data_IF_461035678675
#
_entry.id   IF_461035678675
#
_cell.length_a   1.000
_cell.length_b   1.000
_cell.length_c   1.000
_cell.angle_alpha   90.00
_cell.angle_beta   90.00
_cell.angle_gamma   90.00
#
_symmetry.space_group_name_H-M   'P 1'
#
loop_
_entity.id
_entity.type
_entity.pdbx_description
1 polymer ?
#
# COMPACT_ATOMS: atom_id res chain seq x y z
N UNK A 1 13.74 5.87 19.81
CA UNK A 1 12.66 5.53 18.54
C UNK A 1 13.41 4.17 18.61
N UNK A 2 12.65 3.35 18.40
CA UNK A 2 12.80 1.78 18.04
C UNK A 2 12.74 1.41 16.90
N UNK A 3 14.62 0.78 16.37
CA UNK A 3 14.62 0.92 14.84
C UNK A 3 13.95 -0.16 14.78
N UNK A 4 14.37 -0.25 12.83
CA UNK A 4 13.76 -1.27 12.29
C UNK A 4 15.09 -3.02 12.41
N UNK A 5 14.49 -4.35 12.51
CA UNK A 5 15.37 -5.13 12.61
C UNK A 5 15.02 -5.80 13.75
N UNK A 6 13.66 -5.90 14.91
CA UNK A 6 12.91 -6.76 15.73
C UNK A 6 12.25 -7.69 15.21
N UNK A 7 11.57 -8.01 13.79
CA UNK A 7 10.38 -8.32 13.49
C UNK A 7 11.26 -10.25 13.64
N UNK A 8 10.61 -10.48 13.99
CA UNK A 8 10.63 -12.28 14.14
C UNK A 8 10.74 -12.85 13.00
N UNK A 9 9.84 -12.47 12.44
CA UNK A 9 9.63 -12.89 10.70
C UNK A 9 11.11 -12.60 9.75
N UNK A 10 11.93 -11.75 10.67
CA UNK A 10 13.06 -11.70 10.03
C UNK A 10 13.97 -11.71 10.26
N UNK A 11 14.32 -12.31 11.86
CA UNK A 11 15.33 -12.67 12.25
C UNK A 11 16.25 -13.14 11.67
N UNK A 12 16.28 -14.11 11.46
CA UNK A 12 17.42 -15.26 10.42
C UNK A 12 17.85 -14.79 8.95
N UNK A 13 17.14 -13.14 8.44
CA UNK A 13 17.51 -12.93 7.41
C UNK A 13 18.82 -11.97 7.75
N UNK A 14 19.36 -11.76 6.88
CA UNK A 14 20.82 -11.13 6.51
C UNK A 14 20.18 -9.49 6.51
N UNK A 15 20.50 -8.71 7.02
CA UNK A 15 20.22 -6.76 7.03
C UNK A 15 18.97 -6.51 7.64
N UNK A 16 18.27 -7.51 8.33
CA UNK A 16 16.95 -7.73 8.65
C UNK A 16 16.38 -6.58 9.10
N UNK A 17 16.84 -5.50 9.56
CA UNK A 17 16.98 -4.16 9.77
C UNK A 17 16.45 -3.36 8.51
N UNK A 18 17.35 -3.15 7.48
CA UNK A 18 17.21 -2.95 6.29
C UNK A 18 15.98 -3.78 5.64
N UNK A 19 15.62 -4.82 5.52
CA UNK A 19 14.59 -5.72 4.76
C UNK A 19 13.58 -5.17 5.40
N UNK A 20 13.24 -5.37 7.07
CA UNK A 20 12.11 -4.75 7.64
C UNK A 20 11.48 -3.53 7.36
N UNK A 21 12.50 -2.45 6.95
CA UNK A 21 12.53 -1.15 6.53
C UNK A 21 11.72 -0.82 5.30
N UNK A 22 12.53 -1.89 4.39
CA UNK A 22 12.05 -1.78 2.51
C UNK A 22 10.79 -2.11 2.78
N UNK A 23 10.20 -3.31 3.38
CA UNK A 23 9.13 -4.02 3.36
C UNK A 23 7.95 -3.11 3.83
N UNK A 24 8.46 -2.91 5.60
CA UNK A 24 7.09 -1.94 5.89
C UNK A 24 6.98 -0.66 5.25
N UNK A 25 7.67 0.24 4.35
CA UNK A 25 7.94 1.47 3.77
C UNK A 25 7.04 1.45 2.54
N UNK A 26 7.05 0.03 1.93
CA UNK A 26 6.19 -0.65 0.70
C UNK A 26 4.95 -0.65 0.74
N UNK A 27 4.27 -0.51 2.62
CA UNK A 27 3.07 -0.21 2.82
C UNK A 27 2.46 0.57 2.49
N UNK A 28 2.49 1.86 2.60
CA UNK A 28 2.11 3.19 2.38
C UNK A 28 1.50 3.11 1.20
N UNK A 29 2.58 2.19 -0.50
CA UNK A 29 2.22 2.50 -1.83
C UNK A 29 1.15 1.32 -1.45
N UNK A 30 1.43 -0.04 -0.98
CA UNK A 30 0.35 -0.96 -0.98
C UNK A 30 -0.71 -0.26 -0.50
N UNK A 31 -1.42 0.50 0.56
CA UNK A 31 -2.38 0.64 0.64
C UNK A 31 -2.92 1.75 -0.23
N UNK A 32 -2.55 2.64 -0.35
CA UNK A 32 -3.04 3.51 -1.62
C UNK A 32 -3.16 2.93 -2.74
N UNK A 33 -2.55 2.15 -3.47
CA UNK A 33 -2.96 1.04 -4.74
C UNK A 33 -4.06 0.26 -4.07
N UNK A 34 -4.31 0.14 -3.27
CA UNK A 34 -6.13 -0.29 -3.02
C UNK A 34 -6.72 0.60 -2.77
N UNK A 35 -6.78 1.46 -1.69
CA UNK A 35 -8.04 2.56 -1.89
C UNK A 35 -8.36 3.04 -3.37
N UNK A 36 -7.58 3.39 -3.84
CA UNK A 36 -7.36 3.92 -5.27
C UNK A 36 -7.99 2.74 -5.87
N UNK A 37 -7.85 1.30 -6.22
CA UNK A 37 -8.55 0.54 -7.10
C UNK A 37 -9.67 0.41 -6.59
N UNK A 38 -10.62 0.99 -5.40
CA UNK A 38 -11.80 0.73 -4.77
C UNK A 38 -12.77 2.40 -5.14
N UNK A 39 -11.61 3.17 -5.09
CA UNK A 39 -12.19 4.62 -5.41
C UNK A 39 -12.92 4.28 -7.46
N UNK A 40 -11.86 3.99 -7.74
CA UNK A 40 -12.48 3.24 -9.24
C UNK A 40 -12.97 2.80 -9.87
N UNK A 41 -13.43 1.62 -8.49
CA UNK A 41 -15.01 0.35 -8.96
C UNK A 41 -15.78 1.03 -8.60
N UNK A 42 -15.73 2.06 -7.54
CA UNK A 42 -16.72 2.75 -7.08
C UNK A 42 -17.60 3.73 -8.18
N UNK A 43 -16.72 4.14 -8.66
CA UNK A 43 -17.28 5.67 -9.79
C UNK A 43 -18.63 4.77 -10.80
N UNK A 44 -18.27 4.00 -11.12
CA UNK A 44 -19.25 3.39 -12.45
C UNK A 44 -20.92 2.94 -11.83
N UNK A 45 -20.33 2.81 -11.00
CA UNK A 45 -21.91 1.95 -9.89
C UNK A 45 -22.88 2.68 -9.22
N UNK A 46 -21.97 4.09 -8.79
CA UNK A 46 -22.92 4.55 -7.49
C UNK A 46 -23.01 5.95 -8.20
N UNK A 47 -22.63 6.61 -9.28
CA UNK A 47 -22.40 7.71 -9.68
C UNK A 47 -24.30 8.05 -10.84
N UNK A 48 -24.48 8.72 -10.14
CA UNK A 48 -26.18 8.98 -10.97
C UNK A 48 -25.75 9.36 -12.54
N UNK A 49 -25.06 9.50 -13.19
CA UNK A 49 -24.37 9.79 -14.30
C UNK A 49 -22.99 9.60 -14.80
N UNK A 50 -23.13 9.03 -15.88
CA UNK A 50 -22.03 8.72 -16.77
C UNK A 50 -20.89 9.47 -16.38
N UNK A 51 -21.49 10.69 -16.90
CA UNK A 51 -20.62 12.10 -17.14
C UNK A 51 -19.84 12.41 -15.75
N UNK A 52 -20.51 12.11 -14.37
CA UNK A 52 -19.90 12.45 -13.08
C UNK A 52 -19.12 11.10 -13.02
N UNK A 53 -19.39 10.10 -13.16
CA UNK A 53 -18.14 9.18 -13.42
C UNK A 53 -17.26 9.27 -13.79
N UNK A 54 -16.64 9.68 -15.52
CA UNK A 54 -15.81 9.88 -16.01
C UNK A 54 -15.12 11.38 -15.04
N UNK A 55 -15.91 12.52 -14.88
CA UNK A 55 -15.08 13.33 -14.50
C UNK A 55 -14.33 13.45 -13.14
N UNK A 56 -15.23 12.80 -12.11
CA UNK A 56 -14.72 11.78 -10.81
C UNK A 56 -13.61 11.21 -11.12
N UNK A 57 -13.15 10.19 -12.11
CA UNK A 57 -12.30 9.28 -12.68
C UNK A 57 -10.88 9.90 -12.98
N UNK A 58 -11.40 10.93 -13.58
CA UNK A 58 -10.46 11.73 -14.38
C UNK A 58 -9.76 12.58 -13.04
N UNK A 59 -10.60 13.42 -11.81
CA UNK A 59 -9.87 13.88 -10.81
C UNK A 59 -9.12 12.96 -9.69
N UNK A 60 -9.85 11.73 -9.39
CA UNK A 60 -8.84 10.88 -9.20
C UNK A 60 -7.74 10.27 -10.05
N UNK A 61 -7.73 10.75 -10.74
CA UNK A 61 -6.10 10.14 -11.42
C UNK A 61 -5.44 11.43 -11.72
N UNK A 62 -5.95 12.51 -11.16
CA UNK A 62 -5.04 13.53 -11.48
C UNK A 62 -4.51 13.48 -10.02
N UNK A 63 -5.18 13.53 -8.85
CA UNK A 63 -4.68 13.51 -7.30
C UNK A 63 -3.63 12.44 -7.26
N UNK A 64 -3.75 10.99 -7.73
CA UNK A 64 -3.23 10.06 -7.82
C UNK A 64 -1.84 10.34 -8.37
N UNK A 65 -1.88 10.32 -10.02
CA UNK A 65 -0.49 11.20 -10.30
C UNK A 65 0.41 11.91 -9.48
N UNK A 66 -0.42 13.06 -9.04
CA UNK A 66 0.56 14.20 -8.28
C UNK A 66 0.76 12.87 -6.93
N UNK A 67 0.15 12.65 -6.08
CA UNK A 67 1.31 11.81 -5.15
C UNK A 67 1.98 10.80 -6.05
N UNK A 68 2.35 9.98 -6.74
CA UNK A 68 2.93 8.93 -7.65
C UNK A 68 4.03 9.85 -7.67
N UNK A 69 4.27 10.84 -8.09
CA UNK A 69 5.06 11.72 -8.66
C UNK A 69 5.99 12.44 -7.40
N UNK A 70 5.54 12.77 -6.17
CA UNK A 70 6.40 12.69 -4.69
C UNK A 70 7.59 11.62 -4.95
N UNK A 71 6.13 10.56 -4.48
CA UNK A 71 6.70 9.36 -3.96
C UNK A 71 7.58 8.27 -4.87
N UNK A 72 7.73 8.70 -6.18
CA UNK A 72 8.21 7.77 -7.18
C UNK A 72 9.63 7.36 -7.04
N UNK A 73 10.67 8.99 -6.66
CA UNK A 73 12.00 8.15 -6.47
C UNK A 73 12.19 7.71 -5.47
N UNK A 74 11.90 7.19 -3.96
CA UNK A 74 11.14 6.75 -3.11
C UNK A 74 11.09 5.44 -3.37
N UNK A 75 10.15 4.98 -3.26
CA UNK A 75 9.45 3.89 -3.99
C UNK A 75 10.18 3.12 -4.96
N UNK A 76 10.74 3.96 -6.10
CA UNK A 76 11.76 3.34 -6.81
C UNK A 76 12.93 2.77 -6.34
N UNK A 77 13.30 3.57 -5.42
CA UNK A 77 14.87 2.43 -4.88
C UNK A 77 14.50 1.74 -3.83
N UNK A 78 13.47 1.91 -3.17
CA UNK A 78 12.84 0.58 -2.08
C UNK A 78 12.53 -0.52 -3.27
N UNK A 79 12.02 -0.13 -4.03
CA UNK A 79 11.83 -1.58 -5.29
C UNK A 79 12.91 -2.00 -5.63
N UNK A 80 14.03 -1.54 -5.75
CA UNK A 80 15.53 -1.76 -6.35
C UNK A 80 15.99 -2.34 -5.42
N UNK A 81 15.75 -1.87 -3.92
CA UNK A 81 16.50 -2.87 -2.84
C UNK A 81 15.86 -4.25 -3.03
N UNK A 82 14.93 -4.22 -2.70
CA UNK A 82 14.14 -6.07 -2.49
C UNK A 82 14.36 -6.53 -3.76
N UNK A 83 14.57 -6.44 -4.69
CA UNK A 83 14.90 -6.63 -5.87
C UNK A 83 16.46 -7.46 -6.19
N UNK A 84 17.36 -6.57 -5.70
CA UNK A 84 18.84 -7.09 -5.55
C UNK A 84 18.66 -7.67 -3.95
N UNK A 85 18.26 -7.69 -3.39
CA UNK A 85 18.16 -8.62 -1.78
C UNK A 85 17.55 -9.97 -2.37
N UNK A 86 16.43 -9.77 -3.03
CA UNK A 86 15.53 -10.98 -3.54
C UNK A 86 17.11 -11.88 -4.15
N UNK A 87 17.88 -11.27 -5.26
CA UNK A 87 18.49 -11.71 -6.12
C UNK A 87 19.94 -12.26 -5.56
N UNK A 88 19.94 -11.41 -4.52
CA UNK A 88 21.41 -11.97 -3.79
C UNK A 88 21.31 -12.70 -2.47
N UNK A 89 20.23 -12.98 -2.05
CA UNK A 89 19.89 -14.18 -0.89
C UNK A 89 19.03 -14.60 -0.59
N UNK A 90 18.18 -15.07 -2.04
CA UNK A 90 16.72 -15.52 -2.05
C UNK A 90 17.18 -16.40 -2.82
N UNK A 91 17.80 -17.02 -3.26
CA UNK A 91 18.13 -18.34 -4.14
C UNK A 91 17.53 -19.51 -4.19
N UNK A 92 16.98 -19.61 -2.55
CA UNK A 92 16.52 -20.85 -1.93
C UNK A 92 15.19 -20.96 -1.64
N UNK A 93 14.96 -21.64 -2.50
CA UNK A 93 12.85 -21.68 -2.14
C UNK A 93 12.71 -21.93 -0.89
N UNK A 94 13.23 -22.35 0.35
CA UNK A 94 12.48 -22.28 1.32
C UNK A 94 13.24 -20.63 1.87
N UNK A 95 13.85 -20.09 1.85
CA UNK A 95 14.33 -18.67 2.55
C UNK A 95 13.14 -18.16 1.59
N UNK A 96 13.03 -18.12 0.26
CA UNK A 96 11.81 -16.81 -0.77
C UNK A 96 10.86 -17.41 -0.07
N UNK A 97 10.35 -18.75 0.47
CA UNK A 97 8.72 -18.44 0.91
C UNK A 97 8.63 -17.84 2.10
N UNK A 98 9.81 -17.95 3.10
CA UNK A 98 9.38 -17.46 4.24
C UNK A 98 9.82 -15.82 4.05
N UNK A 99 10.17 -15.47 3.14
CA UNK A 99 10.26 -14.09 2.79
C UNK A 99 8.97 -13.57 2.03
N UNK A 100 8.16 -14.57 1.42
CA UNK A 100 7.14 -14.10 0.53
C UNK A 100 5.93 -14.00 1.95
N UNK A 101 6.34 -15.05 3.04
CA UNK A 101 4.89 -14.74 4.41
C UNK A 101 5.36 -13.32 5.04
N UNK A 102 6.83 -13.17 5.17
CA UNK A 102 7.14 -11.66 5.86
C UNK A 102 6.80 -10.89 5.23
N UNK A 103 7.03 -10.36 3.55
CA UNK A 103 6.51 -9.33 2.80
C UNK A 103 4.56 -9.66 2.94
N UNK A 104 4.06 -10.48 3.28
CA UNK A 104 2.55 -10.75 3.34
C UNK A 104 2.63 -9.94 4.80
N UNK A 105 3.46 -10.41 5.86
CA UNK A 105 2.56 -10.23 7.01
C UNK A 105 2.73 -8.39 7.39
N UNK A 106 3.82 -8.21 7.05
CA UNK A 106 4.52 -6.73 7.05
C UNK A 106 4.16 -5.70 6.49
N UNK A 107 3.93 -6.06 5.33
CA UNK A 107 3.17 -4.54 3.91
C UNK A 107 1.59 -5.51 3.58
N UNK A 108 1.69 -6.26 3.20
CA UNK A 108 0.00 -6.60 2.29
C UNK A 108 -0.65 -6.89 3.14
N UNK A 109 -0.72 -7.03 4.35
CA UNK A 109 -2.01 -7.77 5.16
C UNK A 109 -2.16 -6.63 5.73
N UNK A 110 -1.26 -6.05 6.69
CA UNK A 110 -1.38 -4.44 7.21
C UNK A 110 -2.42 -4.09 6.25
N UNK A 111 -1.40 -3.17 4.81
CA UNK A 111 -2.40 -2.46 3.99
C UNK A 111 -3.73 -3.02 3.85
N UNK A 112 -3.88 -3.97 3.23
CA UNK A 112 -5.52 -4.97 3.06
C UNK A 112 -6.60 -3.88 4.12
N UNK A 113 -6.15 -4.45 5.52
CA UNK A 113 -7.11 -4.03 6.92
C UNK A 113 -6.96 -2.52 6.74
N UNK A 114 -5.56 -1.77 6.70
CA UNK A 114 -5.92 -0.41 7.07
C UNK A 114 -6.84 0.36 5.64
N UNK A 115 -6.98 -0.24 4.72
CA UNK A 115 -7.50 -0.16 3.50
C UNK A 115 -9.33 0.31 3.88
N UNK A 116 -9.61 -1.09 4.26
CA UNK A 116 -10.77 -1.68 4.88
C UNK A 116 -11.22 -0.66 5.73
N UNK A 117 -10.61 -0.42 7.00
CA UNK A 117 -10.91 0.40 8.04
C UNK A 117 -11.40 1.81 7.41
N UNK A 118 -10.30 2.19 6.62
CA UNK A 118 -10.55 3.56 6.21
C UNK A 118 -11.97 3.95 5.24
N UNK A 119 -12.56 2.65 4.83
CA UNK A 119 -14.10 3.11 4.27
C UNK A 119 -15.18 2.41 5.59
N UNK A 120 -14.37 2.10 6.52
CA UNK A 120 -15.33 1.76 7.31
C UNK A 120 -15.58 0.18 7.03
N UNK A 121 -15.10 -0.64 6.27
CA UNK A 121 -15.49 -2.11 5.84
C UNK A 121 -14.54 -3.00 7.00
N UNK A 122 -14.35 -2.92 8.01
CA UNK A 122 -13.43 -3.30 9.00
C UNK A 122 -14.39 -4.90 9.54
N UNK A 123 -15.46 -5.12 9.45
CA UNK A 123 -16.11 -6.29 10.09
C UNK A 123 -15.19 -7.09 10.34
N UNK A 124 -15.23 -8.21 10.72
CA UNK A 124 -14.23 -9.70 11.81
C UNK A 124 -14.26 -10.68 10.18
N UNK A 125 -15.67 -10.68 9.86
CA UNK A 125 -15.43 -11.42 8.43
C UNK A 125 -14.63 -11.17 7.10
N UNK A 126 -14.92 -9.92 7.24
CA UNK A 126 -13.94 -8.76 6.08
C UNK A 126 -12.77 -9.14 6.29
N UNK A 127 -12.08 -8.90 7.81
CA UNK A 127 -10.52 -9.02 8.06
C UNK A 127 -10.10 -10.60 8.07
N UNK A 128 -11.13 -11.75 8.37
CA UNK A 128 -10.62 -12.90 7.71
C UNK A 128 -10.21 -13.15 6.37
N UNK A 129 -11.26 -12.68 5.61
CA UNK A 129 -11.43 -13.06 4.32
C UNK A 129 -10.09 -11.86 3.44
N UNK A 130 -9.72 -10.75 3.94
CA UNK A 130 -8.70 -10.27 3.97
C UNK A 130 -7.02 -10.65 3.94
N UNK A 131 -7.28 -11.44 5.29
CA UNK A 131 -6.40 -12.10 5.62
C UNK A 131 -5.63 -13.39 4.89
N UNK A 132 -7.00 -13.79 4.55
CA UNK A 132 -6.23 -14.80 3.36
C UNK A 132 -5.29 -14.86 2.56
N UNK A 133 -4.24 -15.43 2.32
CA UNK A 133 -3.55 -15.70 1.46
C UNK A 133 -3.84 -15.51 -0.09
N UNK A 134 -4.77 -15.00 -0.50
CA UNK A 134 -5.15 -14.64 -2.29
C UNK A 134 -3.09 -14.67 -2.57
N UNK A 135 -3.42 -15.28 -3.83
CA UNK A 135 -2.05 -15.45 -4.71
C UNK A 135 -1.62 -14.52 -6.02
N UNK A 136 -2.20 -13.52 -5.75
CA UNK A 136 -1.60 -11.95 -6.06
C UNK A 136 -0.94 -11.36 -4.80
N UNK A 137 0.53 -11.43 -5.32
CA UNK A 137 1.49 -10.17 -4.73
C UNK A 137 1.51 -9.05 -5.24
N UNK A 138 0.84 -8.36 -6.05
CA UNK A 138 0.27 -7.58 -6.40
C UNK A 138 -0.85 -6.86 -6.86
N UNK A 139 -1.10 -5.82 -6.93
CA UNK A 139 -2.81 -5.09 -7.41
C UNK A 139 -2.86 -5.09 -9.03
N UNK A 140 -4.17 -5.80 -8.73
CA UNK A 140 -4.24 -5.75 -10.13
C UNK A 140 -5.59 -5.02 -10.24
N UNK A 141 -6.62 -4.79 -11.70
CA UNK A 141 -7.71 -4.12 -11.69
C UNK A 141 -9.10 -5.92 -11.27
N UNK A 142 -8.69 -6.65 -10.83
CA UNK A 142 -9.23 -7.85 -10.97
C UNK A 142 -9.03 -7.92 -9.47
N UNK A 143 -8.52 -6.88 -8.51
CA UNK A 143 -8.12 -7.22 -7.15
C UNK A 143 -9.17 -8.00 -6.58
N UNK A 144 -8.97 -9.35 -6.06
CA UNK A 144 -9.95 -9.58 -5.02
C UNK A 144 -10.30 -8.91 -3.49
N UNK A 145 -9.07 -8.48 -3.56
CA UNK A 145 -8.67 -7.54 -2.06
C UNK A 145 -9.74 -6.33 -2.33
N UNK A 146 -10.06 -5.54 -2.99
CA UNK A 146 -10.73 -4.39 -3.51
C UNK A 146 -12.09 -4.90 -3.61
N UNK A 147 -12.57 -6.39 -4.03
CA UNK A 147 -13.90 -6.91 -4.29
C UNK A 147 -14.69 -6.59 -3.01
N UNK A 148 -13.58 -7.62 -2.07
CA UNK A 148 -14.35 -8.20 -1.05
C UNK A 148 -14.63 -7.13 0.00
N UNK A 149 -13.92 -5.65 -0.27
CA UNK A 149 -14.11 -4.60 0.40
C UNK A 149 -15.85 -3.45 -0.72
N UNK A 150 -15.51 -3.95 -1.60
CA UNK A 150 -16.32 -3.19 -2.19
C UNK A 150 -17.63 -3.79 -2.01
N UNK A 151 -18.20 -5.51 -1.69
CA UNK A 151 -18.90 -6.26 -1.72
C UNK A 151 -19.44 -5.72 -0.22
N UNK A 152 -18.89 -5.75 0.69
CA UNK A 152 -18.89 -5.41 2.28
C UNK A 152 -19.37 -3.71 2.55
N UNK A 153 -18.82 -2.67 1.52
CA UNK A 153 -19.56 -1.78 1.61
C UNK A 153 -20.55 -1.44 1.01
N UNK A 154 -21.28 -2.32 0.14
CA UNK A 154 -22.60 -2.38 -0.81
C UNK A 154 -23.53 -2.81 0.18
N UNK A 155 -23.05 -3.87 1.38
CA UNK A 155 -24.18 -4.40 2.23
C UNK A 155 -24.48 -3.49 3.02
N UNK A 156 -23.32 -2.60 3.51
CA UNK A 156 -23.89 -1.10 4.21
C UNK A 156 -24.39 0.12 4.07
N UNK A 157 -24.50 0.92 2.90
CA UNK A 157 -25.13 1.78 2.17
C UNK A 157 -24.44 2.62 2.64
N UNK A 158 -22.65 2.90 2.86
CA UNK A 158 -21.85 3.64 2.49
C UNK A 158 -21.33 4.82 2.09
N UNK A 159 -21.32 6.16 2.27
CA UNK A 159 -20.93 7.27 1.31
C UNK A 159 -19.32 7.31 0.99
N UNK A 160 -19.12 6.17 0.01
CA UNK A 160 -17.98 5.94 -0.29
C UNK A 160 -16.96 7.32 -1.38
N UNK A 161 -18.37 7.96 -1.61
CA UNK A 161 -17.75 9.04 -2.65
C UNK A 161 -16.77 9.77 -1.67
N UNK A 162 -17.39 9.97 -0.32
CA UNK A 162 -16.69 11.29 0.57
C UNK A 162 -15.17 10.91 0.91
N UNK A 163 -15.51 9.52 0.85
CA UNK A 163 -13.89 8.52 1.59
C UNK A 163 -13.13 8.97 0.46
N UNK A 164 -13.64 8.50 -1.01
CA UNK A 164 -12.24 8.74 -2.43
C UNK A 164 -12.38 10.27 -2.37
N UNK A 165 -13.46 11.24 -2.14
CA UNK A 165 -12.97 12.84 -2.10
C UNK A 165 -12.07 13.42 -1.12
N UNK A 166 -12.30 12.74 -0.17
CA UNK A 166 -11.13 12.82 1.20
C UNK A 166 -9.81 12.29 0.78
N UNK A 167 -9.95 10.97 0.07
CA UNK A 167 -8.60 10.58 -0.50
C UNK A 167 -8.12 11.50 -1.16
N UNK A 168 -8.53 11.94 -2.49
CA UNK A 168 -8.49 12.64 -3.36
C UNK A 168 -7.43 14.25 -2.75
N UNK A 169 -8.06 14.79 -1.88
CA UNK A 169 -7.85 15.82 -0.80
C UNK A 169 -6.49 15.56 -0.12
N UNK A 170 -6.53 14.34 0.62
CA UNK A 170 -5.48 14.33 1.65
C UNK A 170 -3.90 13.87 0.59
N UNK A 171 -4.44 13.58 -0.80
CA UNK A 171 -3.12 13.79 -1.35
C UNK A 171 -2.18 14.88 -2.14
N UNK A 172 -3.14 16.03 -2.61
CA UNK A 172 -3.19 17.03 -3.03
C UNK A 172 -2.45 17.78 -2.01
N UNK A 173 -2.78 17.91 -0.95
CA UNK A 173 -2.45 18.72 0.71
C UNK A 173 -1.31 17.84 0.95
N UNK A 174 -0.49 16.73 0.50
CA UNK A 174 0.30 16.00 1.06
C UNK A 174 0.61 15.54 2.03
N UNK A 175 -0.94 15.00 2.48
CA UNK A 175 -1.12 14.36 3.92
C UNK A 175 -0.64 13.00 3.90
N UNK A 176 -0.47 12.11 3.05
CA UNK A 176 -0.28 10.87 2.59
C UNK A 176 1.30 11.20 1.97
N UNK A 177 2.44 10.75 2.89
CA UNK A 177 3.48 10.33 2.56
C UNK A 177 4.32 9.56 3.36
N UNK A 178 5.44 8.91 2.69
CA UNK A 178 6.59 7.92 3.50
C UNK A 178 6.75 8.68 5.09
N UNK A 179 6.86 7.87 5.91
CA UNK A 179 6.82 8.35 7.49
C UNK A 179 8.56 7.86 7.55
N UNK A 180 9.53 8.98 7.01
CA UNK A 180 10.89 9.20 7.57
C UNK A 180 11.77 8.69 8.92
N UNK A 181 10.02 9.12 10.20
CA UNK A 181 10.67 9.02 11.48
C UNK A 181 10.44 7.69 11.80
N UNK A 182 9.50 6.73 11.42
CA UNK A 182 9.23 5.70 11.56
C UNK A 182 10.33 4.44 11.64
N UNK A 183 11.53 4.87 10.54
CA UNK A 183 12.16 3.91 10.04
C UNK A 183 13.61 4.24 10.65
N UNK A 184 13.97 4.93 11.62
CA UNK A 184 15.34 5.39 11.92
C UNK A 184 15.96 5.57 10.86
N UNK A 185 17.64 5.48 10.30
CA UNK A 185 18.22 5.93 9.51
C UNK A 185 18.19 4.85 8.53
N UNK A 186 17.50 3.48 8.61
CA UNK A 186 17.66 2.34 7.52
C UNK A 186 16.88 3.12 6.20
N UNK A 187 15.85 3.73 6.30
CA UNK A 187 15.42 3.87 5.06
C UNK A 187 16.45 5.31 3.77
N UNK A 188 17.76 5.64 4.81
CA UNK A 188 17.97 6.26 4.54
C UNK A 188 19.56 5.81 3.48
N UNK A 189 19.82 4.35 4.63
CA UNK A 189 20.68 3.77 4.07
C UNK A 189 19.98 2.87 2.62
N UNK A 190 18.81 2.78 2.31
CA UNK A 190 18.29 1.77 1.20
C UNK A 190 18.04 2.96 0.09
N UNK A 191 18.20 4.38 0.35
CA UNK A 191 17.38 5.26 -0.57
C UNK A 191 18.12 6.72 -0.85
N UNK A 192 18.96 6.80 -0.05
CA UNK A 192 20.03 7.16 0.06
C UNK A 192 19.12 9.14 -0.10
N UNK A 193 18.08 9.22 0.69
CA UNK A 193 17.41 10.41 0.84
C UNK A 193 17.42 10.55 1.90
N UNK A 194 17.21 12.26 2.38
CA UNK A 194 17.03 12.57 3.54
C UNK A 194 15.21 13.13 3.67
N UNK A 195 14.93 13.11 2.63
CA UNK A 195 13.64 12.97 2.65
C UNK A 195 12.96 12.63 1.35
N UNK A 196 11.34 13.28 1.36
CA UNK A 196 11.03 13.41 -0.31
C UNK A 196 11.11 14.60 -0.86
N UNK A 197 12.18 14.79 -1.60
CA UNK A 197 12.89 16.28 -2.38
C UNK A 197 11.57 16.48 -3.45
N UNK A 198 10.55 17.54 -3.10
CA UNK A 198 10.55 18.11 -4.09
C UNK A 198 11.36 19.66 -4.47
N UNK A 199 12.12 19.29 -5.49
CA UNK A 199 13.52 19.60 -6.19
C UNK A 199 14.88 19.41 -5.64
N UNK A 200 15.64 19.00 -6.42
CA UNK A 200 17.13 19.45 -6.28
C UNK A 200 16.88 20.66 -7.59
#
# INVERSE_FOLDING_TARGET
MIGCGESPLLKDFPENDLLEAAISSQRIESEMTLKMQICHAYAPQEMGSKMEAIAFQRELGRAYSYYENQTRAFNKKVRRYLRDYQDQYLAAPELRQQADNAHFQLNLLPARLAAAEYFGADSRDVKEALSQDNQLTYFSRLNPNSEIIMQALHEKNKAIAAKCEKLMQDFLDDKIQPDFSKYGDEYKKITGMNGLSKNS
#
